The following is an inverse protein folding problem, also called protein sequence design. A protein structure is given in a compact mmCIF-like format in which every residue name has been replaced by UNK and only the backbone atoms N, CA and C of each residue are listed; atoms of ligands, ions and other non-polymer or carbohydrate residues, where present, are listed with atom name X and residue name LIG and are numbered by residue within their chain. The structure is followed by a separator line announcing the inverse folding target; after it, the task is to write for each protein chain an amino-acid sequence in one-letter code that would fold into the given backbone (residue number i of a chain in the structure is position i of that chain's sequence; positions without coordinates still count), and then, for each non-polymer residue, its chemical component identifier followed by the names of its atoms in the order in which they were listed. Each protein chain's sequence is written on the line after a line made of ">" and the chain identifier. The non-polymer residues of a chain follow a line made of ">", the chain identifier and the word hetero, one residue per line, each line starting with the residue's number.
data_IF_104387207916
#
_entry.id   IF_104387207916
#
_cell.length_a   1.000
_cell.length_b   1.000
_cell.length_c   1.000
_cell.angle_alpha   90.00
_cell.angle_beta   90.00
_cell.angle_gamma   90.00
#
_symmetry.space_group_name_H-M   'P 1'
#
loop_
_entity.id
_entity.type
_entity.pdbx_description
1 polymer ?
#
# COMPACT_ATOMS: atom_id res chain seq x y z
N UNK A 1 -27.13 7.32 53.71
CA UNK A 1 -27.44 7.83 52.28
C UNK A 1 -26.40 8.70 51.88
N UNK A 2 -25.58 8.27 51.67
CA UNK A 2 -25.04 8.62 50.27
C UNK A 2 -24.40 9.85 49.54
N UNK A 3 -23.35 10.07 49.30
CA UNK A 3 -22.09 9.22 48.34
C UNK A 3 -20.83 9.65 48.09
N UNK A 4 -19.63 8.99 47.66
CA UNK A 4 -18.74 8.38 46.28
C UNK A 4 -18.93 8.84 45.37
N UNK A 5 -17.74 9.29 44.80
CA UNK A 5 -16.33 8.47 44.56
C UNK A 5 -15.52 9.58 43.93
N UNK A 6 -13.97 9.74 43.83
CA UNK A 6 -13.05 9.38 43.08
C UNK A 6 -12.63 11.12 41.96
N UNK A 7 -11.64 11.88 41.23
CA UNK A 7 -10.16 10.78 41.62
C UNK A 7 -9.55 12.95 40.93
N UNK A 8 -8.22 12.83 41.83
CA UNK A 8 -7.18 13.81 41.74
C UNK A 8 -5.65 13.62 41.37
N UNK A 9 -5.64 13.33 40.49
CA UNK A 9 -3.66 13.20 40.02
C UNK A 9 -3.00 14.53 39.97
N UNK A 10 -1.78 14.45 40.78
CA UNK A 10 -0.72 14.87 40.63
C UNK A 10 0.44 15.16 42.06
N UNK A 11 1.75 14.53 41.80
CA UNK A 11 2.56 14.81 42.93
C UNK A 11 3.69 13.71 41.89
N UNK A 12 5.25 15.29 41.59
CA UNK A 12 6.23 15.84 41.89
C UNK A 12 6.65 15.25 43.11
N UNK A 13 8.18 15.27 43.08
CA UNK A 13 9.60 15.21 43.40
C UNK A 13 9.31 14.47 45.13
N UNK A 14 9.98 13.08 44.85
CA UNK A 14 10.13 12.49 46.69
C UNK A 14 11.86 13.17 46.63
N UNK A 15 12.55 14.21 47.23
CA UNK A 15 13.60 14.70 47.69
C UNK A 15 13.32 15.30 48.84
N UNK A 16 13.31 15.18 50.50
CA UNK A 16 13.08 15.15 51.47
C UNK A 16 12.75 14.29 52.57
N UNK A 17 13.73 13.63 53.33
CA UNK A 17 13.67 13.28 54.39
C UNK A 17 14.17 11.84 54.73
N UNK A 18 15.39 11.26 54.41
CA UNK A 18 16.02 10.66 55.59
C UNK A 18 17.30 10.98 55.99
N UNK A 19 17.00 12.07 57.13
CA UNK A 19 18.48 12.39 57.75
C UNK A 19 17.67 12.45 59.19
N UNK A 20 18.49 11.43 59.97
CA UNK A 20 18.51 11.26 61.54
C UNK A 20 18.66 10.23 62.15
N UNK A 21 19.65 9.73 62.64
CA UNK A 21 20.06 8.75 63.31
C UNK A 21 21.47 7.97 63.20
N UNK A 22 22.63 8.90 63.21
CA UNK A 22 23.64 8.41 63.88
C UNK A 22 24.29 9.05 64.95
N UNK A 23 24.65 8.76 65.74
CA UNK A 23 25.13 8.87 66.50
C UNK A 23 25.07 7.79 68.18
N UNK A 24 26.01 6.68 68.24
CA UNK A 24 26.92 6.25 69.55
C UNK A 24 27.24 4.31 68.79
N UNK A 25 28.24 4.80 68.98
CA UNK A 25 29.50 3.58 68.80
C UNK A 25 30.04 3.58 70.21
N UNK A 26 30.51 2.56 71.20
CA UNK A 26 31.28 1.95 71.73
C UNK A 26 32.11 1.09 71.65
N UNK A 27 33.24 1.31 71.23
CA UNK A 27 33.95 0.43 71.16
C UNK A 27 34.40 -0.74 72.64
N UNK A 28 34.29 -1.78 72.54
CA UNK A 28 33.97 -3.15 72.95
C UNK A 28 34.61 -4.35 72.42
N UNK A 29 35.68 -4.83 72.76
CA UNK A 29 36.34 -6.25 72.75
C UNK A 29 36.44 -7.21 71.82
N UNK A 30 36.77 -7.50 70.72
CA UNK A 30 36.90 -8.62 70.76
C UNK A 30 37.06 -9.54 71.82
N UNK A 31 36.76 -10.93 72.21
CA UNK A 31 37.39 -12.14 72.74
C UNK A 31 37.99 -12.82 71.71
N UNK A 32 39.16 -13.71 71.47
CA UNK A 32 39.36 -14.56 70.83
C UNK A 32 38.75 -15.65 71.54
N UNK A 33 38.09 -16.76 70.32
CA UNK A 33 38.47 -18.40 70.94
C UNK A 33 37.72 -18.88 69.34
N UNK A 34 39.36 -19.13 69.13
CA UNK A 34 39.38 -21.04 68.32
C UNK A 34 38.07 -21.94 68.47
N UNK A 35 38.07 -21.68 67.67
CA UNK A 35 36.62 -22.68 67.40
C UNK A 35 37.05 -23.81 66.13
N UNK A 36 38.33 -24.70 66.34
CA UNK A 36 38.94 -25.73 65.24
C UNK A 36 38.00 -26.72 65.83
N UNK A 37 37.06 -26.87 65.64
CA UNK A 37 35.92 -27.74 65.54
C UNK A 37 34.62 -27.37 64.22
N UNK A 38 34.45 -27.95 62.69
CA UNK A 38 35.25 -28.97 62.22
C UNK A 38 35.61 -28.67 61.17
N UNK A 39 37.11 -28.19 60.46
CA UNK A 39 37.15 -28.10 58.96
C UNK A 39 37.51 -29.25 58.68
N UNK A 40 36.65 -30.13 57.80
CA UNK A 40 36.93 -31.55 58.03
C UNK A 40 37.03 -31.95 56.21
N UNK A 41 37.43 -30.92 55.31
CA UNK A 41 37.97 -31.06 53.92
C UNK A 41 38.04 -29.48 53.45
N UNK A 42 39.35 -28.94 52.50
CA UNK A 42 39.68 -27.85 52.00
C UNK A 42 39.31 -28.33 50.57
N UNK A 43 39.57 -29.44 49.75
CA UNK A 43 39.27 -29.95 48.64
C UNK A 43 37.68 -31.33 48.24
N UNK A 44 37.23 -31.30 47.76
CA UNK A 44 36.47 -32.91 47.25
C UNK A 44 37.55 -34.16 47.14
N UNK A 45 38.68 -34.29 47.29
CA UNK A 45 39.65 -34.65 47.38
C UNK A 45 40.09 -35.33 48.66
N UNK A 46 39.98 -34.49 49.79
CA UNK A 46 40.16 -34.70 51.31
C UNK A 46 38.73 -36.06 51.98
N UNK A 47 37.70 -35.81 51.13
CA UNK A 47 36.56 -36.81 51.59
C UNK A 47 36.35 -38.19 50.94
N UNK A 48 36.13 -39.14 51.86
CA UNK A 48 35.80 -40.66 51.70
C UNK A 48 35.48 -40.82 50.47
N UNK A 49 34.98 -41.96 49.53
CA UNK A 49 34.48 -42.02 48.34
C UNK A 49 33.33 -41.70 48.50
N UNK A 50 32.80 -40.94 47.62
CA UNK A 50 31.54 -40.71 46.91
C UNK A 50 30.81 -39.17 47.89
N UNK A 51 32.00 -38.40 48.95
CA UNK A 51 31.72 -37.03 49.77
C UNK A 51 32.55 -36.17 48.36
N UNK A 52 31.76 -35.41 48.80
CA UNK A 52 32.09 -33.39 48.79
C UNK A 52 32.58 -32.62 49.49
N UNK A 53 33.13 -31.65 49.23
CA UNK A 53 33.53 -30.49 50.57
C UNK A 53 32.45 -29.23 49.84
N UNK A 54 31.67 -29.13 50.65
CA UNK A 54 30.97 -28.09 50.64
C UNK A 54 31.27 -27.40 51.74
N UNK A 55 30.88 -26.20 52.00
CA UNK A 55 31.57 -25.30 53.06
C UNK A 55 32.26 -25.90 54.11
N UNK A 56 33.17 -26.31 53.53
CA UNK A 56 34.58 -26.85 54.22
C UNK A 56 34.05 -28.02 54.94
N UNK A 57 33.17 -28.83 54.75
CA UNK A 57 32.65 -30.16 55.40
C UNK A 57 32.39 -30.69 54.38
N UNK A 58 32.51 -32.40 54.54
CA UNK A 58 32.10 -33.38 53.61
C UNK A 58 30.73 -33.58 54.03
N UNK A 59 30.41 -33.35 52.55
CA UNK A 59 28.54 -33.63 52.33
C UNK A 59 28.62 -34.92 51.31
N UNK A 60 27.15 -35.12 50.96
CA UNK A 60 27.02 -35.99 50.33
C UNK A 60 26.23 -35.01 49.13
N UNK A 61 26.92 -35.03 47.88
CA UNK A 61 26.53 -34.26 46.41
C UNK A 61 25.37 -34.10 46.18
N UNK A 62 24.61 -35.09 46.62
CA UNK A 62 22.73 -35.07 46.58
C UNK A 62 22.25 -34.03 47.83
N UNK A 63 23.13 -33.52 48.32
CA UNK A 63 22.10 -32.84 49.58
C UNK A 63 22.05 -31.14 49.08
N UNK A 64 20.90 -30.98 48.33
CA UNK A 64 20.92 -29.26 47.63
C UNK A 64 21.54 -29.68 46.13
N UNK A 65 22.11 -30.54 45.74
CA UNK A 65 22.30 -30.79 44.55
C UNK A 65 21.34 -31.06 43.59
N UNK A 66 20.37 -31.64 44.28
CA UNK A 66 18.78 -31.57 42.80
C UNK A 66 17.45 -31.34 42.59
N UNK A 67 16.85 -30.92 42.03
CA UNK A 67 15.39 -30.33 42.39
C UNK A 67 14.81 -31.37 43.27
N UNK A 68 13.57 -30.48 43.25
CA UNK A 68 12.64 -31.35 44.12
C UNK A 68 11.52 -32.64 43.03
N UNK A 69 10.95 -33.71 43.85
CA UNK A 69 10.65 -35.12 43.35
C UNK A 69 11.83 -35.69 42.02
N UNK A 70 13.02 -35.31 42.74
CA UNK A 70 14.26 -36.37 41.94
C UNK A 70 14.25 -37.59 42.78
N UNK A 71 15.06 -38.48 41.92
CA UNK A 71 16.45 -39.91 43.06
C UNK A 71 17.40 -38.77 42.20
N UNK A 72 18.42 -38.76 43.59
CA UNK A 72 19.80 -38.28 43.36
C UNK A 72 20.98 -39.33 43.80
N UNK A 73 21.46 -39.56 42.73
CA UNK A 73 22.95 -40.94 42.66
C UNK A 73 24.49 -39.97 42.81
N UNK A 74 24.85 -40.44 43.86
CA UNK A 74 26.33 -40.18 43.60
C UNK A 74 27.33 -40.68 42.74
N UNK A 75 27.33 -40.19 41.92
CA UNK A 75 28.68 -41.08 40.79
C UNK A 75 30.07 -39.61 40.80
N UNK A 76 31.00 -40.45 40.77
CA UNK A 76 32.43 -40.24 41.06
C UNK A 76 32.35 -38.42 41.44
N UNK A 77 31.79 -38.43 42.78
CA UNK A 77 31.73 -37.45 43.64
C UNK A 77 30.84 -36.07 43.08
N UNK A 78 30.03 -35.80 42.11
CA UNK A 78 29.03 -35.68 41.47
C UNK A 78 28.01 -35.84 41.93
N UNK A 79 26.87 -35.25 42.20
CA UNK A 79 25.66 -35.62 41.60
C UNK A 79 24.83 -35.74 40.26
N UNK A 80 24.42 -36.77 40.18
CA UNK A 80 23.15 -37.60 39.14
C UNK A 80 21.84 -37.16 39.25
N UNK A 81 20.78 -36.57 38.76
CA UNK A 81 19.54 -36.28 38.99
C UNK A 81 18.89 -37.10 38.12
N UNK A 82 17.45 -37.41 38.48
CA UNK A 82 17.03 -38.19 37.48
C UNK A 82 15.50 -37.74 37.50
N UNK A 83 14.35 -37.25 37.37
CA UNK A 83 13.20 -37.34 37.68
C UNK A 83 12.62 -38.93 38.38
N UNK A 84 11.37 -38.67 39.48
CA UNK A 84 10.82 -39.99 39.72
C UNK A 84 10.30 -40.61 38.83
N UNK A 85 9.74 -41.56 38.90
CA UNK A 85 9.01 -42.25 37.65
C UNK A 85 7.54 -41.64 37.76
N UNK A 86 6.93 -40.87 36.58
CA UNK A 86 5.85 -40.09 36.73
C UNK A 86 5.96 -38.97 36.71
N UNK A 87 7.21 -38.20 36.56
CA UNK A 87 7.53 -36.98 37.34
C UNK A 87 8.35 -36.67 35.29
N UNK A 88 8.50 -35.56 35.34
CA UNK A 88 9.11 -35.04 34.13
C UNK A 88 9.45 -33.81 34.29
N UNK A 89 10.47 -32.93 33.65
CA UNK A 89 11.47 -31.88 34.03
C UNK A 89 12.77 -31.62 33.78
N UNK A 90 13.39 -30.60 34.66
CA UNK A 90 14.83 -30.78 34.32
C UNK A 90 15.08 -31.03 35.96
N UNK A 91 16.00 -32.55 36.20
CA UNK A 91 15.65 -32.58 37.69
C UNK A 91 16.83 -31.65 38.13
N UNK A 92 17.99 -31.19 37.57
CA UNK A 92 18.21 -30.04 39.01
C UNK A 92 17.61 -28.88 39.40
N UNK A 93 16.44 -28.60 38.79
CA UNK A 93 15.87 -27.54 39.07
C UNK A 93 14.12 -28.12 39.77
N UNK A 94 13.98 -29.02 39.51
CA UNK A 94 12.73 -30.20 39.73
C UNK A 94 11.79 -30.57 38.79
N UNK A 95 11.45 -32.08 39.06
CA UNK A 95 10.75 -32.28 38.55
C UNK A 95 8.85 -32.28 38.72
N UNK A 96 7.77 -32.56 37.90
CA UNK A 96 6.12 -32.25 37.92
C UNK A 96 6.14 -33.14 37.34
N UNK A 97 5.09 -33.74 38.36
CA UNK A 97 4.15 -34.69 37.71
C UNK A 97 3.73 -34.55 36.07
N UNK A 98 3.88 -36.02 35.46
CA UNK A 98 3.28 -35.97 34.01
C UNK A 98 1.64 -35.63 33.90
N UNK A 99 1.28 -34.95 32.81
CA UNK A 99 0.48 -34.32 32.90
C UNK A 99 -0.35 -35.10 31.62
N UNK A 100 -0.12 -35.61 30.16
CA UNK A 100 -0.26 -36.10 29.28
C UNK A 100 0.89 -37.14 28.94
N UNK A 101 0.19 -37.96 28.15
CA UNK A 101 0.98 -38.90 27.06
C UNK A 101 0.74 -38.72 25.72
N UNK A 102 -0.62 -37.87 25.26
CA UNK A 102 -0.82 -37.72 23.87
C UNK A 102 -1.70 -36.80 23.61
N UNK A 103 -1.71 -36.25 23.02
CA UNK A 103 -2.92 -34.84 22.49
C UNK A 103 -4.21 -34.90 23.08
N UNK A 104 -4.47 -36.13 22.87
CA UNK A 104 -6.06 -36.38 23.40
C UNK A 104 -6.55 -36.41 24.90
N UNK A 105 -4.94 -36.48 25.38
CA UNK A 105 -5.21 -36.10 27.32
C UNK A 105 -5.07 -34.64 27.66
N UNK A 106 -5.39 -34.26 26.69
CA UNK A 106 -5.39 -32.76 26.71
C UNK A 106 -6.86 -31.79 26.75
N UNK A 107 -6.98 -30.65 27.05
CA UNK A 107 -7.82 -29.86 26.79
C UNK A 107 -7.92 -29.54 25.09
N UNK A 108 -9.23 -29.21 24.14
CA UNK A 108 -9.02 -29.21 22.89
C UNK A 108 -7.79 -27.89 22.37
N UNK A 109 -7.78 -26.77 23.49
CA UNK A 109 -7.14 -26.22 23.08
C UNK A 109 -5.50 -25.90 23.29
N UNK A 110 -4.90 -27.40 23.89
CA UNK A 110 -3.70 -27.67 24.15
C UNK A 110 -3.37 -28.89 23.27
N UNK A 111 -1.87 -28.93 23.70
CA UNK A 111 -0.79 -30.37 23.17
C UNK A 111 -0.25 -30.76 23.83
N UNK A 112 0.04 -32.24 23.38
CA UNK A 112 0.79 -33.19 24.93
C UNK A 112 2.41 -32.13 24.33
N UNK A 113 3.17 -31.45 25.17
CA UNK A 113 4.48 -31.18 24.74
C UNK A 113 5.41 -31.43 25.97
N UNK A 114 6.44 -32.39 25.67
CA UNK A 114 7.20 -32.90 27.02
C UNK A 114 6.51 -33.22 27.92
N UNK A 115 5.02 -33.90 28.52
CA UNK A 115 4.46 -34.69 29.13
C UNK A 115 3.75 -33.71 30.05
N UNK A 116 3.51 -32.57 29.07
CA UNK A 116 2.91 -31.41 29.75
C UNK A 116 1.62 -30.86 28.76
N UNK A 117 0.29 -30.89 29.16
CA UNK A 117 -0.37 -29.67 28.28
C UNK A 117 -0.19 -28.12 28.11
N UNK A 118 0.13 -27.97 26.63
CA UNK A 118 0.94 -26.41 26.68
C UNK A 118 -0.73 -25.94 25.61
N UNK A 119 -0.46 -24.89 25.44
CA UNK A 119 -1.25 -24.07 24.55
C UNK A 119 -0.89 -24.05 23.15
N UNK A 120 -1.48 -24.18 22.45
CA UNK A 120 -1.11 -24.80 21.02
C UNK A 120 -1.02 -23.16 20.04
N UNK A 121 -1.99 -22.48 20.88
CA UNK A 121 -1.64 -20.93 19.89
C UNK A 121 -1.00 -20.13 20.73
N UNK A 122 -0.23 -20.22 21.61
CA UNK A 122 0.69 -20.01 22.39
C UNK A 122 2.02 -19.88 21.25
N UNK A 123 2.24 -18.27 20.53
CA UNK A 123 3.68 -18.02 20.16
C UNK A 123 3.37 -18.95 18.56
N UNK A 124 2.08 -19.25 18.28
CA UNK A 124 1.99 -20.41 16.95
C UNK A 124 1.96 -19.43 15.66
N UNK A 125 1.29 -18.32 16.07
CA UNK A 125 0.83 -17.37 14.48
C UNK A 125 1.60 -16.01 14.72
N UNK A 126 1.58 -15.49 13.85
CA UNK A 126 1.83 -14.25 13.46
C UNK A 126 1.34 -12.80 13.41
N UNK A 127 2.17 -11.62 14.00
CA UNK A 127 1.57 -10.44 13.79
C UNK A 127 -0.25 -10.52 12.89
N UNK A 128 -1.09 -9.98 13.72
CA UNK A 128 -2.53 -9.26 13.08
C UNK A 128 -3.15 -10.63 12.76
N UNK A 129 -3.08 -11.69 13.71
CA UNK A 129 -3.64 -12.79 13.37
C UNK A 129 -4.61 -13.44 14.54
N UNK A 130 -5.65 -13.72 14.35
CA UNK A 130 -6.66 -14.23 15.27
C UNK A 130 -6.08 -15.93 14.99
N UNK A 131 -6.06 -16.67 15.95
CA UNK A 131 -5.34 -18.09 16.56
C UNK A 131 -6.65 -18.37 17.01
N UNK A 132 -7.01 -19.99 15.98
CA UNK A 132 -7.74 -20.57 16.61
C UNK A 132 -7.38 -22.41 16.86
N UNK A 133 -7.54 -22.81 18.08
CA UNK A 133 -7.31 -24.58 18.29
C UNK A 133 -8.27 -25.29 17.36
N UNK A 134 -7.94 -26.41 17.07
CA UNK A 134 -8.51 -27.04 16.26
C UNK A 134 -7.82 -27.91 16.45
N UNK A 135 -8.22 -29.46 17.05
CA UNK A 135 -8.25 -30.92 17.55
C UNK A 135 -6.75 -30.71 17.74
N UNK A 136 -6.49 -29.72 19.04
CA UNK A 136 -5.08 -29.94 19.12
C UNK A 136 -3.87 -29.07 18.02
N UNK A 137 -4.17 -28.74 16.86
CA UNK A 137 -3.45 -27.44 16.42
C UNK A 137 -3.66 -26.51 15.93
N UNK A 138 -2.86 -25.19 16.31
CA UNK A 138 -3.50 -24.42 15.93
C UNK A 138 -3.68 -23.90 14.37
N UNK A 139 -4.74 -22.68 14.23
CA UNK A 139 -5.30 -22.73 12.99
C UNK A 139 -5.35 -21.47 13.13
N UNK A 140 -4.25 -20.77 12.18
CA UNK A 140 -3.69 -19.33 11.78
C UNK A 140 -4.94 -18.44 11.35
N UNK A 141 -6.10 -17.39 11.01
CA UNK A 141 -6.16 -16.48 10.45
C UNK A 141 -6.06 -15.16 10.43
N UNK A 142 -5.94 -13.99 9.31
CA UNK A 142 -6.36 -12.28 9.75
C UNK A 142 -7.13 -11.79 10.88
N UNK A 143 -6.68 -11.09 11.05
CA UNK A 143 -7.75 -10.32 12.12
C UNK A 143 -8.49 -9.63 11.14
N UNK A 144 -10.28 -9.31 11.95
CA UNK A 144 -10.43 -8.25 10.88
C UNK A 144 -9.61 -6.86 10.15
N UNK A 145 -10.40 -6.40 9.32
CA UNK A 145 -9.95 -5.40 8.82
C UNK A 145 -8.33 -6.04 7.71
N UNK A 146 -8.19 -7.26 7.69
CA UNK A 146 -6.42 -7.55 7.48
C UNK A 146 -6.42 -9.07 6.71
N UNK A 147 -5.44 -8.31 5.39
CA UNK A 147 -5.32 -9.62 4.11
C UNK A 147 -4.21 -9.80 4.23
N UNK A 148 -4.20 -11.63 3.82
CA UNK A 148 -3.02 -12.18 3.79
C UNK A 148 -2.18 -11.68 2.58
N UNK A 149 -1.16 -11.68 2.80
CA UNK A 149 0.14 -11.25 1.49
C UNK A 149 1.21 -12.52 2.07
N UNK A 150 1.72 -13.03 1.08
CA UNK A 150 2.39 -13.86 0.49
C UNK A 150 3.81 -13.30 1.33
N UNK A 151 4.60 -12.27 1.35
CA UNK A 151 5.56 -11.68 1.55
C UNK A 151 5.39 -11.06 3.01
N UNK A 152 4.39 -10.23 3.12
CA UNK A 152 4.49 -9.48 4.34
C UNK A 152 3.27 -9.57 5.29
N UNK A 153 3.06 -11.39 5.32
CA UNK A 153 2.07 -11.54 6.32
C UNK A 153 0.76 -11.01 6.02
N UNK A 154 -0.28 -10.89 7.24
CA UNK A 154 -1.38 -10.27 6.99
C UNK A 154 -1.58 -8.47 7.24
N UNK A 155 -1.82 -7.98 6.42
CA UNK A 155 -1.99 -6.47 6.24
C UNK A 155 -2.85 -6.06 6.28
N UNK A 156 -3.59 -4.79 6.90
CA UNK A 156 -4.17 -3.51 6.64
C UNK A 156 -4.99 -3.73 5.27
N UNK A 157 -5.79 -4.06 4.88
CA UNK A 157 -6.48 -3.27 3.51
C UNK A 157 -6.34 -2.45 3.74
N UNK A 158 -5.60 -1.94 2.45
CA UNK A 158 -5.81 -0.05 2.34
C UNK A 158 -6.79 0.51 2.06
N UNK A 159 -7.80 1.33 2.84
CA UNK A 159 -9.24 1.88 2.67
C UNK A 159 -8.99 1.90 0.92
N UNK A 160 -9.81 1.82 0.41
CA UNK A 160 -10.30 2.30 -0.82
C UNK A 160 -10.20 3.43 -1.21
N UNK A 161 -10.02 4.62 -1.90
CA UNK A 161 -9.91 5.95 -2.24
C UNK A 161 -11.27 6.04 -2.68
N UNK A 162 -11.81 5.35 -3.79
CA UNK A 162 -12.30 5.29 -4.80
C UNK A 162 -12.97 3.84 -5.42
N UNK A 163 -14.05 4.12 -5.81
CA UNK A 163 -14.46 2.62 -6.58
C UNK A 163 -15.00 3.20 -8.18
N UNK A 164 -15.15 4.26 -8.24
CA UNK A 164 -15.47 4.82 -9.58
C UNK A 164 -14.90 6.29 -9.71
N UNK A 165 -14.93 6.87 -10.90
CA UNK A 165 -14.87 8.20 -11.24
C UNK A 165 -15.28 9.46 -10.43
N UNK A 166 -16.66 9.43 -10.34
CA UNK A 166 -17.51 10.08 -9.51
C UNK A 166 -17.16 10.26 -8.16
N UNK A 167 -16.19 9.19 -7.47
CA UNK A 167 -16.12 9.40 -6.18
C UNK A 167 -15.17 10.52 -5.56
N UNK A 168 -14.31 10.97 -7.06
CA UNK A 168 -12.74 11.67 -6.59
C UNK A 168 -13.39 13.01 -7.25
N UNK A 169 -12.30 14.20 -7.08
CA UNK A 169 -12.88 15.78 -7.50
C UNK A 169 -12.72 15.56 -8.83
N UNK A 170 -13.49 16.36 -9.85
CA UNK A 170 -13.81 16.26 -11.18
C UNK A 170 -12.38 16.57 -11.99
N UNK A 171 -11.21 17.05 -11.41
CA UNK A 171 -9.65 17.32 -11.98
C UNK A 171 -8.99 15.50 -11.62
N UNK A 172 -9.34 14.18 -10.89
CA UNK A 172 -8.74 13.32 -10.98
C UNK A 172 -9.83 12.22 -11.02
N UNK A 173 -9.18 10.66 -11.65
CA UNK A 173 -10.03 9.67 -11.73
C UNK A 173 -9.76 8.68 -10.92
N UNK A 174 -9.95 7.47 -10.70
CA UNK A 174 -10.04 6.34 -10.16
C UNK A 174 -9.24 5.32 -10.65
N UNK A 175 -8.17 5.27 -10.80
CA UNK A 175 -7.30 3.89 -11.30
C UNK A 175 -6.90 3.07 -9.91
N UNK A 176 -7.20 1.89 -9.81
CA UNK A 176 -6.19 1.16 -8.90
C UNK A 176 -6.90 1.24 -7.35
N UNK A 177 -8.02 1.97 -6.53
CA UNK A 177 -8.88 2.52 -5.87
C UNK A 177 -8.36 3.62 -5.47
N UNK A 178 -7.40 4.07 -6.14
CA UNK A 178 -6.78 5.92 -5.24
C UNK A 178 -7.10 6.62 -6.88
N UNK A 179 -7.84 7.61 -5.96
CA UNK A 179 -7.54 8.96 -7.00
C UNK A 179 -6.71 9.86 -7.16
N UNK A 180 -6.13 9.73 -8.73
CA UNK A 180 -4.83 10.18 -8.84
C UNK A 180 -4.82 11.22 -10.34
N UNK A 181 -4.30 11.95 -10.87
CA UNK A 181 -4.39 13.01 -11.32
C UNK A 181 -3.79 12.60 -12.68
N UNK A 182 -5.26 11.97 -13.79
CA UNK A 182 -4.57 11.42 -15.17
C UNK A 182 -3.61 12.04 -16.01
N UNK A 183 -3.33 13.27 -15.13
CA UNK A 183 -2.56 13.61 -16.20
C UNK A 183 -0.61 13.53 -16.05
N UNK A 184 -0.75 12.75 -15.25
CA UNK A 184 0.84 12.31 -14.65
C UNK A 184 1.42 11.58 -15.64
N UNK A 185 0.55 10.81 -17.00
CA UNK A 185 0.84 9.96 -17.41
C UNK A 185 0.25 9.77 -19.09
N UNK A 186 -0.60 10.57 -19.37
CA UNK A 186 -1.36 10.25 -20.34
C UNK A 186 -1.56 11.41 -21.66
N UNK A 187 -0.54 12.41 -21.36
CA UNK A 187 -0.01 13.43 -22.15
C UNK A 187 1.43 13.11 -22.71
N UNK A 188 2.25 13.59 -23.96
CA UNK A 188 3.30 13.83 -24.48
C UNK A 188 4.41 14.55 -24.19
N UNK A 189 5.44 15.13 -24.44
CA UNK A 189 5.84 15.99 -24.04
C UNK A 189 5.85 17.10 -24.70
N UNK A 190 5.90 18.63 -24.49
CA UNK A 190 5.34 19.94 -25.04
C UNK A 190 4.23 20.12 -24.89
N UNK A 191 3.43 19.68 -23.88
CA UNK A 191 1.43 19.71 -24.11
C UNK A 191 1.61 20.33 -22.83
N UNK A 192 0.00 20.90 -23.08
CA UNK A 192 -0.57 21.17 -22.03
C UNK A 192 -2.13 20.08 -21.35
N UNK A 193 -1.59 19.80 -20.04
CA UNK A 193 -3.14 18.77 -20.13
C UNK A 193 -4.14 19.54 -18.81
N UNK A 194 -5.11 19.35 -19.39
CA UNK A 194 -6.25 19.58 -18.41
C UNK A 194 -7.20 18.60 -18.25
N UNK A 195 -7.84 18.71 -17.18
CA UNK A 195 -8.66 17.49 -16.45
C UNK A 195 -10.07 18.24 -16.29
N UNK A 196 -11.18 18.00 -17.28
CA UNK A 196 -12.23 18.00 -16.81
C UNK A 196 -13.47 17.17 -16.84
N UNK A 197 -13.88 16.88 -15.61
CA UNK A 197 -15.22 15.83 -15.53
C UNK A 197 -14.02 14.09 -15.61
N UNK A 198 -13.56 14.08 -14.64
CA UNK A 198 -12.23 12.97 -14.52
C UNK A 198 -11.65 12.57 -16.34
N UNK A 199 -12.19 13.57 -17.16
CA UNK A 199 -11.31 13.07 -18.21
C UNK A 199 -9.89 14.33 -19.03
N UNK A 200 -8.73 13.19 -19.44
CA UNK A 200 -7.84 14.70 -20.24
C UNK A 200 -8.00 14.69 -21.37
N UNK A 201 -7.45 16.14 -21.33
CA UNK A 201 -7.22 16.48 -22.88
C UNK A 201 -6.21 17.29 -22.88
N UNK A 202 -5.33 16.50 -24.29
CA UNK A 202 -4.01 16.87 -23.96
C UNK A 202 -3.80 17.84 -25.24
N UNK A 203 -3.17 18.78 -25.08
CA UNK A 203 -2.98 20.30 -26.11
C UNK A 203 -1.48 20.37 -26.49
N UNK A 204 -1.21 20.96 -27.47
CA UNK A 204 0.00 21.00 -27.84
C UNK A 204 0.14 22.30 -27.82
N UNK A 205 1.55 22.76 -26.83
CA UNK A 205 1.28 24.34 -26.28
C UNK A 205 1.42 24.92 -27.39
N UNK A 206 1.47 26.57 -27.27
CA UNK A 206 1.55 27.52 -28.21
C UNK A 206 2.43 27.47 -28.81
N UNK A 207 2.50 27.76 -30.40
CA UNK A 207 3.64 27.25 -31.12
C UNK A 207 4.21 25.99 -31.55
N UNK A 208 3.67 25.10 -31.10
CA UNK A 208 4.03 23.48 -30.92
C UNK A 208 3.01 22.48 -32.13
N UNK A 209 3.03 22.25 -32.86
CA UNK A 209 2.45 20.93 -33.52
C UNK A 209 3.48 19.47 -33.40
N UNK A 210 2.00 18.57 -33.90
CA UNK A 210 2.37 17.35 -33.71
C UNK A 210 1.23 16.32 -32.56
N UNK A 211 1.23 15.32 -32.22
CA UNK A 211 0.74 14.89 -31.31
C UNK A 211 0.30 15.04 -29.73
N UNK A 212 -0.37 15.23 -29.60
CA UNK A 212 -0.22 15.59 -28.00
C UNK A 212 -0.41 14.31 -27.09
N UNK A 213 -0.55 13.01 -27.26
CA UNK A 213 -0.10 12.02 -26.83
C UNK A 213 1.26 11.61 -27.04
N UNK A 214 1.96 11.84 -27.89
CA UNK A 214 3.02 11.04 -28.07
C UNK A 214 4.39 12.32 -27.64
N UNK A 215 4.46 13.47 -28.49
CA UNK A 215 5.59 14.55 -28.70
C UNK A 215 4.75 15.58 -29.49
N UNK A 216 4.66 17.12 -29.18
CA UNK A 216 4.84 18.18 -29.88
C UNK A 216 5.98 18.77 -30.02
N UNK A 217 6.50 19.18 -31.41
CA UNK A 217 7.48 19.98 -31.66
C UNK A 217 7.37 21.53 -32.13
N UNK A 218 8.38 22.07 -31.79
CA UNK A 218 8.26 23.51 -32.20
C UNK A 218 8.00 23.78 -33.79
N UNK A 219 6.72 24.42 -33.81
CA UNK A 219 6.27 24.83 -35.54
C UNK A 219 7.56 26.11 -36.34
N UNK A 220 7.92 26.91 -35.53
CA UNK A 220 8.40 28.11 -36.15
C UNK A 220 9.97 27.80 -36.00
N UNK A 221 10.43 26.89 -35.76
CA UNK A 221 12.03 25.88 -35.44
C UNK A 221 12.09 24.84 -36.55
N UNK A 222 11.00 24.43 -37.11
CA UNK A 222 11.05 23.83 -38.42
C UNK A 222 10.53 24.12 -39.31
N UNK A 223 9.97 25.85 -39.25
CA UNK A 223 9.27 26.56 -40.42
C UNK A 223 8.17 25.63 -41.72
N UNK A 224 7.41 24.75 -40.37
CA UNK A 224 6.41 23.93 -41.04
C UNK A 224 5.15 24.78 -41.53
N UNK A 225 4.61 24.49 -42.33
CA UNK A 225 3.53 25.01 -43.02
C UNK A 225 2.00 23.65 -42.64
N UNK A 226 0.99 24.59 -42.48
CA UNK A 226 -0.46 23.42 -42.60
C UNK A 226 -0.91 23.31 -44.07
N UNK A 227 -1.35 21.75 -44.03
CA UNK A 227 -2.26 21.68 -45.24
C UNK A 227 -2.81 20.53 -44.93
N UNK A 228 -4.04 20.62 -45.91
CA UNK A 228 -5.74 19.81 -45.82
C UNK A 228 -5.15 18.25 -47.05
N UNK A 229 -5.81 17.69 -46.38
CA UNK A 229 -6.43 16.69 -47.03
C UNK A 229 -7.49 15.59 -47.01
N UNK A 230 -8.96 15.62 -48.21
CA UNK A 230 -9.45 14.97 -47.93
C UNK A 230 -9.50 13.63 -48.27
N UNK A 231 -9.80 13.25 -47.17
CA UNK A 231 -10.34 11.31 -46.85
C UNK A 231 -11.73 11.05 -47.31
N UNK A 232 -11.97 10.39 -48.52
CA UNK A 232 -13.41 9.80 -48.47
C UNK A 232 -13.91 8.64 -48.24
N UNK A 233 -12.80 8.24 -47.60
CA UNK A 233 -13.83 7.02 -46.40
C UNK A 233 -14.80 7.47 -45.58
N UNK A 234 -15.66 6.97 -45.22
CA UNK A 234 -16.93 7.23 -44.35
C UNK A 234 -16.85 6.99 -42.86
N UNK A 235 -16.22 7.54 -41.78
CA UNK A 235 -16.22 6.98 -40.89
C UNK A 235 -16.83 7.78 -39.63
N UNK A 236 -17.37 7.19 -38.20
CA UNK A 236 -17.36 7.65 -37.03
C UNK A 236 -16.32 8.90 -36.53
N UNK A 237 -16.95 9.58 -35.67
CA UNK A 237 -15.26 11.19 -35.41
C UNK A 237 -14.19 10.13 -34.92
N UNK A 238 -14.45 9.50 -33.98
CA UNK A 238 -13.19 8.93 -33.40
C UNK A 238 -12.67 8.13 -34.13
N UNK A 239 -13.13 7.04 -35.34
CA UNK A 239 -12.22 6.11 -36.12
C UNK A 239 -11.36 7.27 -37.07
N UNK A 240 -12.27 8.27 -37.57
CA UNK A 240 -11.75 9.47 -38.53
C UNK A 240 -10.41 9.78 -37.76
N UNK A 241 -10.40 10.49 -37.14
CA UNK A 241 -9.39 10.60 -35.91
C UNK A 241 -8.51 9.52 -35.78
N UNK A 242 -8.66 8.70 -35.35
CA UNK A 242 -7.38 7.51 -35.63
C UNK A 242 -6.98 7.11 -36.85
N UNK A 243 -7.84 7.37 -37.78
CA UNK A 243 -7.12 7.02 -39.06
C UNK A 243 -6.32 8.35 -39.55
N UNK A 244 -6.66 9.57 -39.26
CA UNK A 244 -5.19 10.19 -39.50
C UNK A 244 -3.83 10.00 -39.06
N UNK A 245 -4.33 10.10 -37.59
CA UNK A 245 -3.33 9.43 -36.65
C UNK A 245 -2.62 8.42 -37.48
N UNK A 246 -2.94 7.27 -37.71
CA UNK A 246 -2.43 6.31 -38.40
C UNK A 246 -1.35 6.47 -39.76
N UNK A 247 -1.26 7.69 -40.15
CA UNK A 247 -0.96 8.44 -41.13
C UNK A 247 -0.12 9.11 -41.33
N UNK A 248 0.33 9.97 -39.77
CA UNK A 248 1.47 10.87 -39.33
C UNK A 248 0.25 12.20 -39.69
N UNK A 249 -0.99 11.84 -39.33
CA UNK A 249 -1.95 13.58 -39.79
C UNK A 249 -2.90 13.52 -38.24
N UNK A 250 -3.69 14.45 -38.24
CA UNK A 250 -4.31 14.71 -37.21
C UNK A 250 -5.86 15.08 -38.22
N UNK A 251 -6.85 15.31 -37.57
CA UNK A 251 -8.10 15.39 -38.09
C UNK A 251 -7.99 17.16 -37.71
N UNK A 252 -8.78 17.51 -38.92
CA UNK A 252 -8.17 19.10 -39.53
C UNK A 252 -8.49 20.03 -38.33
N UNK A 253 -7.90 21.21 -37.81
CA UNK A 253 -8.36 22.48 -37.11
C UNK A 253 -8.46 23.35 -38.35
N UNK A 254 -9.02 24.72 -37.28
CA UNK A 254 -9.22 25.53 -38.37
C UNK A 254 -8.90 26.86 -37.29
N UNK A 255 -8.25 27.32 -37.67
CA UNK A 255 -7.91 28.77 -36.47
C UNK A 255 -7.79 29.91 -36.75
N UNK A 256 -8.08 30.17 -38.58
CA UNK A 256 -8.30 31.63 -38.80
C UNK A 256 -8.73 31.39 -40.46
N UNK A 257 -9.68 32.18 -40.80
CA UNK A 257 -9.82 32.36 -42.13
C UNK A 257 -9.45 32.12 -43.34
N UNK A 258 -8.16 32.05 -43.00
CA UNK A 258 -7.00 31.69 -43.99
C UNK A 258 -7.00 30.27 -44.19
N UNK A 259 -6.98 29.63 -43.06
CA UNK A 259 -7.17 28.23 -43.05
C UNK A 259 -8.28 27.45 -43.49
N UNK A 260 -9.44 28.15 -43.21
CA UNK A 260 -10.69 27.92 -43.75
C UNK A 260 -10.82 28.13 -45.41
N UNK A 261 -10.04 29.01 -45.83
CA UNK A 261 -9.85 29.19 -47.27
C UNK A 261 -8.91 28.30 -47.85
N UNK A 262 -8.15 27.83 -47.41
CA UNK A 262 -6.94 26.58 -47.54
C UNK A 262 -7.86 25.34 -47.63
N UNK A 263 -8.74 25.14 -46.23
CA UNK A 263 -8.90 23.67 -46.58
C UNK A 263 -10.30 23.79 -47.90
N UNK A 264 -10.75 24.84 -48.03
CA UNK A 264 -11.93 25.04 -48.96
C UNK A 264 -11.12 24.41 -50.48
N UNK A 265 -10.07 25.10 -50.80
CA UNK A 265 -9.35 24.81 -51.74
C UNK A 265 -9.16 22.95 -51.58
N UNK A 266 -8.90 23.00 -50.51
CA UNK A 266 -8.34 20.97 -50.60
C UNK A 266 -9.65 20.62 -51.04
N UNK A 267 -11.10 20.93 -50.31
CA UNK A 267 -12.18 20.06 -50.57
C UNK A 267 -12.82 20.54 -51.79
N UNK A 268 -12.56 21.29 -52.67
CA UNK A 268 -12.97 21.45 -53.88
C UNK A 268 -11.99 20.77 -54.82
N UNK A 269 -10.37 20.60 -54.76
CA UNK A 269 -9.31 19.83 -55.44
C UNK A 269 -10.13 18.11 -55.56
N UNK A 270 -10.29 17.93 -54.07
CA UNK A 270 -10.71 16.37 -54.00
C UNK A 270 -12.47 16.24 -54.33
N UNK A 271 -12.95 16.61 -55.26
CA UNK A 271 -14.52 16.67 -56.18
C UNK A 271 -15.04 15.67 -55.10
N UNK A 272 -15.25 15.88 -54.02
CA UNK A 272 -16.42 15.74 -53.04
C UNK A 272 -17.72 16.33 -52.98
N UNK A 273 -18.79 15.73 -52.66
CA UNK A 273 -20.10 16.76 -52.07
C UNK A 273 -20.01 15.86 -51.01
N UNK A 274 -20.09 16.44 -49.81
CA UNK A 274 -21.34 16.21 -48.19
C UNK A 274 -20.34 16.85 -47.15
N UNK A 275 -20.99 16.40 -45.97
CA UNK A 275 -20.63 16.64 -45.18
C UNK A 275 -19.07 16.01 -44.53
N UNK A 276 -18.39 16.68 -43.98
CA UNK A 276 -16.77 16.33 -43.58
C UNK A 276 -16.35 16.99 -42.13
N UNK A 277 -15.48 15.81 -41.35
CA UNK A 277 -15.54 15.64 -40.08
C UNK A 277 -14.03 17.00 -39.66
N UNK A 278 -14.33 17.81 -38.55
CA UNK A 278 -13.02 18.57 -38.23
C UNK A 278 -12.74 17.86 -37.02
N UNK A 279 -11.15 18.56 -36.39
CA UNK A 279 -11.34 17.96 -35.14
C UNK A 279 -12.14 18.66 -33.81
N UNK A 280 -12.82 19.87 -34.16
CA UNK A 280 -13.85 20.48 -32.88
C UNK A 280 -14.55 18.99 -32.46
N UNK A 281 -14.68 19.29 -30.97
CA UNK A 281 -15.79 19.06 -29.93
C UNK A 281 -15.92 19.93 -29.02
N UNK A 282 -17.54 19.33 -28.34
CA UNK A 282 -17.57 20.22 -26.42
C UNK A 282 -17.82 18.83 -25.75
N UNK A 283 -16.97 17.78 -25.99
CA UNK A 283 -17.25 16.78 -25.62
C UNK A 283 -16.53 17.15 -24.39
N UNK A 284 -15.17 17.64 -24.12
CA UNK A 284 -14.73 17.69 -22.55
C UNK A 284 -15.69 18.70 -21.62
N UNK A 285 -16.28 19.89 -22.26
CA UNK A 285 -17.30 20.29 -21.33
C UNK A 285 -18.22 21.29 -22.41
N UNK A 286 -19.42 21.22 -21.99
CA UNK A 286 -20.65 21.93 -23.14
C UNK A 286 -20.84 23.12 -23.09
N UNK A 287 -20.93 23.45 -24.37
CA UNK A 287 -20.59 24.91 -24.60
C UNK A 287 -19.37 25.25 -24.70
N UNK A 288 -17.80 24.57 -24.51
CA UNK A 288 -16.75 24.94 -24.30
C UNK A 288 -15.56 24.18 -25.85
N UNK A 289 -16.24 24.52 -26.87
CA UNK A 289 -15.35 23.89 -28.05
C UNK A 289 -13.68 24.00 -28.11
N UNK A 290 -13.14 22.90 -27.97
CA UNK A 290 -11.79 22.56 -28.36
C UNK A 290 -11.67 21.72 -29.80
N UNK A 291 -10.17 22.13 -30.27
CA UNK A 291 -10.03 21.09 -31.05
C UNK A 291 -9.00 19.90 -30.71
N UNK A 292 -9.40 19.42 -30.66
CA UNK A 292 -9.14 17.56 -30.57
C UNK A 292 -7.60 16.98 -30.99
N UNK A 293 -7.12 18.05 -31.85
CA UNK A 293 -6.09 17.81 -33.09
C UNK A 293 -4.93 18.91 -32.31
N UNK A 294 -5.16 20.03 -31.57
CA UNK A 294 -4.29 21.16 -31.31
C UNK A 294 -4.36 20.92 -29.72
N UNK A 295 -5.81 20.95 -29.27
CA UNK A 295 -6.79 20.84 -27.41
C UNK A 295 -6.65 22.92 -27.67
N UNK A 296 -6.56 23.43 -28.27
CA UNK A 296 -6.94 24.96 -28.59
C UNK A 296 -8.41 25.15 -28.34
N UNK A 297 -8.90 26.24 -27.62
CA UNK A 297 -10.02 26.76 -27.65
C UNK A 297 -10.55 27.40 -29.39
N UNK A 298 -11.83 27.48 -29.27
CA UNK A 298 -12.30 28.50 -30.79
C UNK A 298 -11.81 29.69 -30.64
N UNK A 299 -11.15 30.11 -31.36
CA UNK A 299 -10.35 31.86 -31.58
C UNK A 299 -11.31 32.07 -33.04
N UNK A 300 -11.78 31.26 -33.77
CA UNK A 300 -12.51 31.25 -34.78
C UNK A 300 -13.45 30.61 -35.29
N UNK A 301 -14.33 30.91 -36.01
CA UNK A 301 -15.46 30.07 -35.95
C UNK A 301 -16.16 30.39 -37.19
N UNK A 302 -16.75 29.31 -37.87
CA UNK A 302 -17.76 29.51 -39.28
C UNK A 302 -19.25 28.88 -39.15
N UNK A 303 -19.62 29.43 -38.19
CA UNK A 303 -20.80 27.93 -37.53
C UNK A 303 -21.83 28.99 -39.16
N UNK A 304 -22.90 28.14 -39.19
CA UNK A 304 -23.89 28.15 -39.73
C UNK A 304 -25.09 28.59 -39.33
N UNK A 305 -26.17 29.35 -39.73
CA UNK A 305 -26.61 30.56 -38.66
C UNK A 305 -27.70 30.33 -37.65
N UNK A 306 -27.74 28.86 -37.28
CA UNK A 306 -28.39 28.26 -36.18
C UNK A 306 -27.75 27.44 -35.24
N UNK A 307 -26.43 27.56 -35.37
CA UNK A 307 -25.46 26.64 -34.70
C UNK A 307 -24.46 27.37 -33.96
N UNK A 308 -23.84 26.64 -33.03
CA UNK A 308 -23.85 25.32 -32.52
C UNK A 308 -25.19 24.83 -31.74
N UNK A 309 -26.02 23.49 -32.14
CA UNK A 309 -26.77 23.19 -31.56
C UNK A 309 -27.04 23.35 -29.83
N UNK A 310 -28.03 22.87 -29.48
CA UNK A 310 -27.84 23.07 -27.52
C UNK A 310 -28.49 21.64 -27.16
N UNK A 311 -28.28 20.93 -28.08
CA UNK A 311 -28.29 19.42 -27.37
C UNK A 311 -27.36 18.59 -27.65
N UNK A 312 -27.42 17.80 -26.56
CA UNK A 312 -25.82 16.51 -25.70
C UNK A 312 -25.87 16.09 -26.91
N UNK A 313 -26.53 15.63 -27.77
CA UNK A 313 -26.60 14.29 -28.53
C UNK A 313 -25.20 14.70 -29.77
N UNK A 314 -25.58 16.24 -29.85
CA UNK A 314 -24.60 16.97 -30.86
C UNK A 314 -23.42 17.34 -30.48
N UNK A 315 -22.29 17.02 -30.56
CA UNK A 315 -20.66 17.78 -29.88
C UNK A 315 -19.53 17.59 -30.43
N UNK A 316 -19.84 16.73 -31.89
CA UNK A 316 -18.71 16.93 -32.85
C UNK A 316 -18.78 17.76 -34.07
N UNK A 317 -18.12 18.54 -34.63
CA UNK A 317 -18.03 19.29 -35.59
C UNK A 317 -17.68 18.62 -37.10
N UNK A 318 -18.80 18.95 -38.03
CA UNK A 318 -18.67 18.84 -39.30
C UNK A 318 -18.49 20.02 -40.48
N UNK A 319 -18.16 20.24 -41.42
CA UNK A 319 -18.21 21.35 -42.00
C UNK A 319 -19.02 21.09 -43.61
N UNK A 320 -19.76 21.64 -43.56
CA UNK A 320 -20.96 21.60 -45.18
C UNK A 320 -20.31 22.36 -46.22
N UNK A 321 -20.93 21.63 -47.52
CA UNK A 321 -21.05 22.34 -48.86
C UNK A 321 -20.53 23.55 -49.08
N UNK A 322 -21.51 24.80 -48.12
CA UNK A 322 -20.80 26.10 -48.34
C UNK A 322 -19.81 26.42 -46.87
N UNK A 323 -19.22 25.44 -46.89
CA UNK A 323 -18.22 25.63 -45.46
C UNK A 323 -18.20 26.06 -44.13
N UNK A 324 -19.68 26.10 -43.96
CA UNK A 324 -20.28 26.51 -42.40
C UNK A 324 -20.20 25.49 -41.92
N UNK A 325 -20.13 25.64 -40.75
CA UNK A 325 -19.73 24.60 -39.69
C UNK A 325 -21.01 24.04 -38.96
N UNK A 326 -21.45 22.99 -38.55
CA UNK A 326 -22.60 22.50 -37.51
C UNK A 326 -22.36 21.48 -36.45
N UNK A 327 -22.83 21.43 -35.70
CA UNK A 327 -22.66 20.27 -34.56
C UNK A 327 -23.61 18.77 -35.26
N UNK A 328 -23.16 17.97 -35.02
CA UNK A 328 -23.11 16.28 -35.58
C UNK A 328 -23.05 15.25 -34.69
N UNK A 329 -23.95 14.16 -34.01
CA UNK A 329 -23.35 13.09 -33.54
C UNK A 329 -22.74 12.42 -33.76
N UNK A 330 -21.50 12.67 -32.85
CA UNK A 330 -20.00 11.66 -32.97
C UNK A 330 -19.89 10.03 -33.72
N UNK A 331 -21.24 9.83 -33.48
CA UNK A 331 -21.17 8.31 -34.01
C UNK A 331 -21.53 8.34 -35.49
N UNK A 332 -21.71 9.66 -35.96
CA UNK A 332 -22.31 9.23 -37.71
C UNK A 332 -20.98 8.79 -38.75
N UNK A 333 -21.60 8.25 -39.83
CA UNK A 333 -20.13 8.08 -40.51
C UNK A 333 -20.38 9.23 -41.94
N UNK A 334 -18.84 10.29 -41.64
CA UNK A 334 -18.92 11.06 -42.68
C UNK A 334 -17.55 10.88 -43.32
N UNK A 335 -17.16 11.66 -44.33
CA UNK A 335 -16.32 12.02 -44.66
C UNK A 335 -14.94 12.60 -43.83
N UNK A 336 -13.69 12.77 -43.88
CA UNK A 336 -13.26 13.68 -42.99
C UNK A 336 -11.48 14.51 -43.31
N UNK A 337 -11.43 15.96 -43.29
CA UNK A 337 -10.74 16.17 -43.35
C UNK A 337 -9.40 15.83 -42.64
N UNK A 338 -8.07 15.90 -43.12
CA UNK A 338 -7.27 15.61 -41.67
C UNK A 338 -6.08 16.90 -42.19
N UNK A 339 -5.40 17.39 -41.30
CA UNK A 339 -4.44 18.24 -41.62
C UNK A 339 -3.27 17.60 -41.10
N UNK A 340 -1.79 18.16 -41.81
CA UNK A 340 -0.56 17.94 -41.89
C UNK A 340 0.52 18.97 -42.07
N UNK A 341 1.72 18.85 -41.09
CA UNK A 341 2.93 20.19 -41.76
C UNK A 341 3.85 19.69 -42.30
N UNK A 342 4.24 20.52 -43.23
CA UNK A 342 5.45 20.36 -44.04
C UNK A 342 6.11 21.77 -44.50
#
# INVERSE_FOLDING_TARGET
>A
RTCSKLNNFRAMEASKYFILLTMCAPILGLPPSNNSSEINCENSGDCSSGKVCVNFKCGDPCHGGCGPNTICLTVDKVSMCACKPGFTGYPFNGCYPEECRMDSDCPEERECRNKRCEDVCKNACGLNTHCKAINHYPVCSCSPEHVWNPFLGCQVQKAKDCTEDSDCLSNRTCINYECVDPCDSVCGNNTICTVENHHTACACRPGFVGNPLQNCVDQDSMKLTKHYVIEPEKLNWMSANERCRSKGMYLASIMSGKEQADLKRAYNDAGLKGLMWLSGSDWTSKGHYVWSSTGQSFVYTNWYTTEPGVSDLYRCIAFRSDFTWLTKSCSTNLSYACEYFK
#
